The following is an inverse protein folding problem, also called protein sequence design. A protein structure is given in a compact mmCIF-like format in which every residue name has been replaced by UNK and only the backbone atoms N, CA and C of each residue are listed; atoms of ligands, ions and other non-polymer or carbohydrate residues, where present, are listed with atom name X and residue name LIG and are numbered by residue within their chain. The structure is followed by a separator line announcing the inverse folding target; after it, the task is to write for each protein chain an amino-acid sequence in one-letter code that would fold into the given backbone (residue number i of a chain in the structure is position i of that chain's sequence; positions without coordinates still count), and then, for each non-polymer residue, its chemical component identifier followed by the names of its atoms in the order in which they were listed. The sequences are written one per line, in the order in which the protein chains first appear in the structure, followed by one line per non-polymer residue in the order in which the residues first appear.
data_IF_629331700134
#
_entry.id   IF_629331700134
#
_cell.length_a   1.000
_cell.length_b   1.000
_cell.length_c   1.000
_cell.angle_alpha   90.00
_cell.angle_beta   90.00
_cell.angle_gamma   90.00
#
_symmetry.space_group_name_H-M   'P 1'
#
loop_
_entity.id
_entity.type
_entity.pdbx_description
1 polymer ?
#
# COMPACT_ATOMS: atom_id res chain seq x y z
N UNK A 1 -25.02 -19.73 -18.87
CA UNK A 1 -24.26 -18.34 -19.68
C UNK A 1 -23.38 -18.88 -20.22
N UNK A 2 -22.76 -18.81 -21.57
CA UNK A 2 -21.57 -19.06 -21.86
C UNK A 2 -20.89 -17.73 -21.97
N UNK A 3 -19.94 -17.22 -21.29
CA UNK A 3 -18.83 -16.19 -20.76
C UNK A 3 -18.22 -16.38 -22.36
N UNK A 4 -18.23 -14.98 -23.13
CA UNK A 4 -17.26 -14.88 -24.19
C UNK A 4 -16.14 -14.74 -23.63
N UNK A 5 -15.16 -15.98 -23.71
CA UNK A 5 -13.89 -15.86 -23.79
C UNK A 5 -13.34 -15.19 -24.40
N UNK A 6 -13.06 -13.76 -24.02
CA UNK A 6 -12.10 -12.68 -24.54
C UNK A 6 -10.81 -13.56 -24.58
N UNK A 7 -10.45 -13.80 -25.75
CA UNK A 7 -9.22 -14.08 -26.04
C UNK A 7 -8.63 -13.01 -26.76
N UNK A 8 -7.42 -12.85 -25.70
CA UNK A 8 -6.19 -12.26 -25.92
C UNK A 8 -4.57 -12.88 -27.09
N UNK A 9 -4.22 -12.17 -27.72
CA UNK A 9 -3.35 -12.64 -28.82
C UNK A 9 -2.42 -12.94 -27.39
N UNK A 10 -1.32 -14.03 -27.48
CA UNK A 10 -0.07 -14.08 -27.19
C UNK A 10 0.64 -12.87 -27.09
N UNK A 11 1.34 -12.45 -25.95
CA UNK A 11 2.47 -11.01 -25.62
C UNK A 11 1.59 -10.32 -25.53
N UNK A 12 0.42 -9.97 -25.58
CA UNK A 12 -0.54 -9.11 -25.36
C UNK A 12 0.07 -8.35 -23.90
N UNK A 13 -0.06 -6.89 -23.84
CA UNK A 13 0.24 -6.61 -22.48
C UNK A 13 -1.04 -5.68 -21.90
N UNK A 14 -1.25 -6.73 -20.43
CA UNK A 14 -2.48 -6.27 -19.84
C UNK A 14 -2.05 -5.56 -18.80
N UNK A 15 -3.36 -4.59 -18.32
CA UNK A 15 -3.66 -3.62 -17.23
C UNK A 15 -4.57 -4.19 -16.54
N UNK A 16 -4.37 -3.39 -15.28
CA UNK A 16 -5.62 -3.97 -14.10
C UNK A 16 -5.89 -2.88 -13.37
N UNK A 17 -6.36 -1.96 -13.39
CA UNK A 17 -6.45 -0.54 -12.56
C UNK A 17 -6.64 -1.15 -10.78
N UNK A 18 -6.05 -0.98 -10.12
CA UNK A 18 -5.98 -0.45 -8.60
C UNK A 18 -6.45 0.85 -8.20
N UNK A 19 -6.98 0.85 -6.55
CA UNK A 19 -6.84 2.22 -5.99
C UNK A 19 -5.53 2.35 -5.38
N UNK A 20 -4.58 3.66 -6.31
CA UNK A 20 -3.61 4.11 -6.35
C UNK A 20 -2.31 3.49 -7.30
N UNK A 21 -2.57 2.80 -7.82
CA UNK A 21 -1.76 1.93 -8.78
C UNK A 21 -2.30 1.17 -9.53
N UNK A 22 -1.59 1.05 -11.50
CA UNK A 22 -1.89 -0.21 -12.24
C UNK A 22 -1.27 -1.41 -12.09
N UNK A 23 -1.62 -2.93 -12.41
CA UNK A 23 -1.29 -4.06 -12.34
C UNK A 23 -0.88 -4.64 -13.65
N UNK A 24 0.33 -4.53 -14.10
CA UNK A 24 0.85 -4.88 -15.51
C UNK A 24 0.91 -6.59 -15.87
N UNK A 25 0.84 -6.88 -17.00
CA UNK A 25 0.82 -8.33 -17.35
C UNK A 25 1.45 -8.57 -18.45
N UNK A 26 1.81 -9.62 -19.14
CA UNK A 26 1.85 -10.50 -20.34
C UNK A 26 1.11 -11.19 -20.75
N UNK A 27 0.15 -11.55 -21.68
CA UNK A 27 -0.51 -12.65 -21.79
C UNK A 27 0.06 -13.98 -22.19
N UNK A 28 0.29 -14.96 -21.89
CA UNK A 28 1.09 -16.36 -22.13
C UNK A 28 0.49 -17.43 -22.66
N UNK A 29 -1.10 -17.20 -22.99
CA UNK A 29 -1.73 -17.66 -23.53
C UNK A 29 -2.36 -19.42 -22.66
N UNK A 30 -3.59 -19.95 -23.26
CA UNK A 30 -4.31 -20.69 -22.26
C UNK A 30 -4.76 -20.25 -20.89
N UNK A 31 -5.04 -18.81 -20.64
CA UNK A 31 -5.61 -18.24 -19.53
C UNK A 31 -4.40 -17.99 -18.95
N UNK A 32 -3.08 -18.11 -19.13
CA UNK A 32 -2.06 -17.69 -17.98
C UNK A 32 -1.65 -16.29 -18.49
N UNK A 33 -1.29 -15.18 -17.04
CA UNK A 33 -0.16 -13.77 -17.43
C UNK A 33 0.72 -14.37 -16.76
N UNK A 34 2.22 -13.64 -17.62
CA UNK A 34 3.62 -13.78 -16.83
C UNK A 34 3.56 -12.02 -15.90
N UNK A 35 3.64 -12.22 -14.95
CA UNK A 35 3.46 -10.60 -14.58
C UNK A 35 4.47 -10.53 -13.28
N UNK A 36 5.10 -9.19 -12.41
CA UNK A 36 5.73 -9.05 -11.27
C UNK A 36 3.94 -9.44 -9.91
N UNK A 37 4.65 -9.97 -9.16
CA UNK A 37 3.48 -10.65 -8.09
C UNK A 37 2.94 -9.48 -6.95
N UNK A 38 3.07 -8.67 -7.67
CA UNK A 38 2.66 -7.69 -6.88
C UNK A 38 3.01 -7.03 -5.25
N UNK A 39 2.43 -6.30 -4.30
CA UNK A 39 2.93 -6.34 -2.96
C UNK A 39 2.91 -7.57 -1.90
N UNK A 40 2.08 -8.80 -2.10
CA UNK A 40 1.92 -9.97 -1.73
C UNK A 40 3.29 -10.50 -1.58
N UNK A 41 4.36 -10.05 -2.37
CA UNK A 41 6.02 -10.56 -1.87
C UNK A 41 7.15 -9.97 -0.83
N UNK A 42 6.16 -9.40 -0.09
CA UNK A 42 7.38 -9.15 1.04
C UNK A 42 8.47 -10.11 1.68
N UNK A 43 7.96 -11.44 1.30
CA UNK A 43 8.87 -12.25 1.81
C UNK A 43 9.00 -13.67 0.61
N UNK A 44 8.93 -13.07 -0.95
CA UNK A 44 9.33 -14.06 -1.95
C UNK A 44 10.62 -13.89 -2.28
N UNK A 45 11.24 -15.33 -2.88
CA UNK A 45 12.62 -15.11 -3.68
C UNK A 45 12.78 -15.23 -4.77
N UNK A 46 11.07 -14.86 -5.29
CA UNK A 46 10.85 -14.84 -7.22
C UNK A 46 9.81 -14.12 -6.85
N UNK A 47 9.75 -12.51 -7.36
CA UNK A 47 8.99 -11.90 -7.51
C UNK A 47 7.93 -11.83 -9.03
N UNK A 48 8.99 -12.49 -10.00
CA UNK A 48 8.06 -12.37 -11.33
C UNK A 48 7.34 -13.86 -11.64
N UNK A 49 5.94 -14.07 -11.47
CA UNK A 49 5.20 -14.88 -11.58
C UNK A 49 4.37 -15.72 -12.76
N UNK A 50 3.67 -17.16 -12.89
CA UNK A 50 2.93 -16.90 -14.16
C UNK A 50 1.40 -17.55 -13.35
N UNK A 51 0.50 -16.66 -13.47
CA UNK A 51 -0.93 -17.05 -12.93
C UNK A 51 -1.72 -17.07 -13.72
N UNK A 52 -3.06 -17.51 -13.32
CA UNK A 52 -4.04 -17.54 -14.22
C UNK A 52 -4.65 -16.19 -14.62
N UNK A 53 -5.01 -15.88 -15.97
CA UNK A 53 -6.16 -14.80 -15.95
C UNK A 53 -7.03 -13.89 -14.76
N UNK A 54 -8.23 -14.82 -14.25
CA UNK A 54 -8.85 -14.38 -13.13
C UNK A 54 -8.04 -14.42 -12.01
N UNK A 55 -6.62 -14.68 -11.64
CA UNK A 55 -6.27 -14.30 -10.51
C UNK A 55 -5.43 -13.07 -10.66
N UNK A 56 -4.90 -12.83 -12.01
CA UNK A 56 -4.44 -11.47 -12.54
C UNK A 56 -5.20 -10.65 -12.31
N UNK A 57 -6.39 -10.68 -12.48
CA UNK A 57 -7.25 -9.88 -12.92
C UNK A 57 -8.46 -9.29 -11.67
N UNK A 58 -7.53 -10.47 -10.47
CA UNK A 58 -8.85 -9.93 -9.28
C UNK A 58 -10.10 -9.20 -9.78
N UNK A 59 -11.20 -10.17 -10.28
CA UNK A 59 -12.50 -9.85 -11.15
C UNK A 59 -12.40 -8.58 -11.68
N UNK A 60 -11.54 -7.60 -12.02
CA UNK A 60 -11.31 -6.35 -12.44
C UNK A 60 -11.29 -6.30 -13.90
N UNK A 61 -11.84 -5.51 -14.22
CA UNK A 61 -11.58 -5.19 -16.46
C UNK A 61 -9.97 -5.08 -16.72
N UNK A 62 -10.17 -6.13 -17.43
CA UNK A 62 -8.56 -5.60 -18.08
C UNK A 62 -8.84 -4.96 -19.32
N UNK A 63 -7.81 -4.05 -19.26
CA UNK A 63 -7.62 -3.02 -20.22
C UNK A 63 -6.36 -4.04 -21.31
N UNK A 64 -6.07 -3.36 -22.42
CA UNK A 64 -5.00 -3.93 -23.27
C UNK A 64 -4.45 -2.32 -23.67
N UNK A 65 -3.08 -3.04 -23.40
CA UNK A 65 -2.05 -1.32 -23.66
C UNK A 65 -1.71 -1.86 -24.97
N UNK A 66 -1.63 -0.65 -25.89
CA UNK A 66 -1.43 -0.64 -27.31
C UNK A 66 0.03 0.00 -27.45
N UNK A 67 0.77 -0.73 -28.50
CA UNK A 67 2.17 0.25 -29.09
C UNK A 67 1.95 0.34 -30.53
N UNK A 68 2.50 1.84 -30.49
CA UNK A 68 2.41 1.87 -32.20
C UNK A 68 3.74 0.96 -32.77
N UNK A 69 4.92 1.05 -32.40
CA UNK A 69 5.93 -0.22 -32.71
C UNK A 69 6.55 -0.64 -32.12
N UNK A 70 5.88 -1.95 -31.82
CA UNK A 70 6.62 -2.72 -31.13
C UNK A 70 7.76 -3.33 -31.62
N UNK A 71 8.72 -4.04 -31.13
CA UNK A 71 9.84 -4.29 -31.59
C UNK A 71 9.74 -5.69 -31.57
N UNK A 72 8.89 -6.40 -30.37
CA UNK A 72 8.84 -7.99 -30.11
C UNK A 72 7.20 -8.01 -30.23
N UNK A 73 6.87 -9.19 -30.77
CA UNK A 73 5.39 -9.63 -30.45
C UNK A 73 5.25 -11.08 -30.51
N UNK A 74 4.03 -11.44 -29.62
CA UNK A 74 3.44 -12.75 -29.33
C UNK A 74 4.77 -13.63 -28.57
N UNK A 75 5.34 -14.88 -29.09
CA UNK A 75 5.99 -15.62 -28.17
C UNK A 75 7.37 -15.07 -28.25
N UNK A 76 7.68 -13.89 -29.10
CA UNK A 76 8.95 -13.38 -28.55
C UNK A 76 8.80 -12.56 -27.55
N UNK A 77 7.50 -12.00 -27.27
CA UNK A 77 7.98 -11.04 -25.81
C UNK A 77 7.65 -12.34 -24.67
N UNK A 78 6.98 -12.99 -24.49
CA UNK A 78 6.67 -14.17 -23.36
C UNK A 78 8.23 -14.86 -23.24
N UNK A 79 8.97 -15.28 -24.26
CA UNK A 79 10.79 -15.62 -24.62
C UNK A 79 11.17 -14.37 -23.66
N UNK A 80 11.30 -13.25 -23.48
CA UNK A 80 11.29 -12.19 -23.21
C UNK A 80 11.37 -11.77 -22.04
N UNK A 81 9.50 -12.23 -21.51
CA UNK A 81 9.49 -12.38 -20.25
C UNK A 81 9.97 -13.53 -19.06
N UNK A 82 10.14 -14.63 -19.66
CA UNK A 82 10.81 -15.91 -19.13
C UNK A 82 12.37 -16.05 -19.06
N UNK A 83 12.88 -14.75 -20.02
CA UNK A 83 14.47 -14.76 -19.51
C UNK A 83 14.82 -13.82 -18.24
N UNK A 84 13.69 -12.97 -17.35
CA UNK A 84 13.47 -12.57 -16.41
C UNK A 84 13.09 -13.00 -15.55
N UNK A 85 12.81 -14.32 -15.14
CA UNK A 85 12.35 -14.73 -14.28
C UNK A 85 12.60 -15.30 -12.95
N UNK A 86 14.23 -14.75 -12.78
CA UNK A 86 14.56 -15.24 -12.14
C UNK A 86 15.57 -13.98 -11.32
N UNK A 87 15.11 -12.85 -12.10
CA UNK A 87 15.51 -11.55 -11.48
C UNK A 87 15.14 -10.99 -10.19
N UNK A 88 16.03 -10.55 -9.22
CA UNK A 88 15.63 -10.15 -7.90
C UNK A 88 15.45 -8.63 -7.36
N UNK A 89 15.24 -8.03 -8.39
CA UNK A 89 14.91 -6.70 -8.40
C UNK A 89 13.74 -5.97 -7.38
N UNK A 90 13.98 -5.82 -6.26
CA UNK A 90 12.93 -5.71 -5.59
C UNK A 90 12.24 -4.33 -5.03
N UNK A 91 12.43 -3.12 -5.32
CA UNK A 91 12.40 -1.82 -4.64
C UNK A 91 11.07 -1.05 -4.83
N UNK A 92 10.54 -1.28 -6.46
CA UNK A 92 9.62 -0.60 -6.79
C UNK A 92 8.39 -1.51 -7.90
N UNK A 93 7.45 -2.38 -7.30
CA UNK A 93 6.79 -3.77 -7.77
C UNK A 93 5.82 -2.41 -8.37
N UNK A 94 5.10 -1.90 -8.49
CA UNK A 94 3.84 -1.03 -9.55
C UNK A 94 4.80 -0.69 -10.96
N UNK A 95 5.63 0.37 -10.81
CA UNK A 95 6.73 0.67 -12.16
C UNK A 95 7.44 -0.53 -12.64
N UNK A 96 8.18 -1.39 -11.89
CA UNK A 96 9.04 -2.12 -12.13
C UNK A 96 7.84 -3.77 -13.26
N UNK A 97 6.33 -3.89 -12.83
CA UNK A 97 5.70 -4.36 -13.53
C UNK A 97 5.24 -3.24 -15.26
N UNK A 98 5.33 -2.49 -15.25
CA UNK A 98 4.81 -1.53 -16.27
C UNK A 98 6.35 -1.74 -17.01
N UNK A 99 7.90 -1.28 -16.56
CA UNK A 99 8.95 -1.19 -17.26
C UNK A 99 9.07 -2.82 -17.64
N UNK A 100 8.92 -3.88 -16.82
CA UNK A 100 9.29 -5.07 -18.19
C UNK A 100 8.21 -5.52 -18.60
N UNK A 101 7.03 -5.08 -18.29
CA UNK A 101 5.74 -5.30 -19.90
C UNK A 101 6.50 -4.30 -20.93
N UNK A 102 6.54 -3.44 -20.93
CA UNK A 102 7.20 -2.21 -21.81
C UNK A 102 8.46 -2.90 -22.34
N UNK A 103 9.67 -3.39 -21.66
CA UNK A 103 11.21 -3.75 -22.05
C UNK A 103 10.77 -5.09 -22.74
N UNK A 104 9.56 -6.21 -22.49
CA UNK A 104 9.66 -7.01 -22.94
C UNK A 104 9.06 -7.15 -24.09
N UNK A 105 8.43 -6.03 -24.97
CA UNK A 105 7.80 -5.49 -26.30
C UNK A 105 8.51 -4.77 -26.46
N UNK A 106 8.85 -3.49 -26.41
CA UNK A 106 9.83 -2.49 -26.80
C UNK A 106 11.40 -2.72 -27.14
N UNK A 107 12.12 -3.43 -26.08
CA UNK A 107 13.64 -3.94 -26.01
C UNK A 107 14.14 -2.93 -25.26
N UNK A 108 13.51 -1.60 -24.98
CA UNK A 108 14.32 -0.45 -24.50
C UNK A 108 14.48 -0.80 -22.51
N UNK A 109 15.43 -0.55 -22.28
CA UNK A 109 15.76 -1.17 -20.87
C UNK A 109 15.18 0.10 -20.12
N UNK A 110 14.60 0.52 -19.33
CA UNK A 110 14.55 1.29 -17.71
C UNK A 110 15.84 1.98 -17.45
N UNK A 111 16.21 3.48 -17.49
CA UNK A 111 17.49 3.53 -16.76
C UNK A 111 17.52 3.46 -15.53
N UNK A 112 18.90 1.91 -15.53
CA UNK A 112 19.00 1.90 -13.70
C UNK A 112 18.82 3.07 -12.84
N UNK A 113 19.74 4.35 -13.20
CA UNK A 113 19.71 5.32 -12.36
C UNK A 113 18.30 5.81 -12.56
N UNK A 114 17.38 6.02 -13.22
CA UNK A 114 16.18 6.63 -12.98
C UNK A 114 15.26 5.77 -11.57
N UNK A 115 15.70 4.37 -12.10
CA UNK A 115 14.92 3.42 -11.15
C UNK A 115 15.42 3.12 -9.71
N UNK A 116 16.60 3.90 -9.23
CA UNK A 116 17.62 3.65 -8.19
C UNK A 116 17.22 5.22 -7.74
N UNK A 117 16.46 6.14 -8.81
CA UNK A 117 16.10 7.14 -7.25
C UNK A 117 14.94 7.01 -7.30
N UNK A 118 13.74 6.21 -8.25
CA UNK A 118 12.57 6.59 -8.03
C UNK A 118 12.67 5.32 -6.57
N UNK A 119 13.30 4.68 -6.76
CA UNK A 119 13.32 3.50 -5.14
C UNK A 119 13.41 4.24 -3.90
N UNK A 120 14.47 5.23 -4.02
CA UNK A 120 14.74 5.94 -2.76
C UNK A 120 14.03 7.15 -2.37
N UNK A 121 12.81 7.86 -3.44
CA UNK A 121 12.40 8.47 -3.37
C UNK A 121 10.97 8.06 -2.45
N UNK A 122 10.70 6.64 -2.81
CA UNK A 122 9.46 5.95 -2.25
C UNK A 122 9.90 5.19 -1.11
N UNK A 123 10.99 5.23 -0.57
CA UNK A 123 11.76 4.55 0.49
C UNK A 123 11.37 5.65 1.62
N UNK A 124 12.26 6.90 1.33
CA UNK A 124 11.79 8.12 2.13
C UNK A 124 11.00 8.74 1.89
N UNK A 125 9.85 8.46 1.48
CA UNK A 125 8.46 8.82 1.34
C UNK A 125 7.75 7.84 2.98
N UNK A 126 7.98 6.53 2.36
CA UNK A 126 7.21 5.38 3.21
C UNK A 126 7.67 5.56 4.89
N UNK A 127 9.40 6.08 4.64
CA UNK A 127 10.29 6.51 6.30
C UNK A 127 9.54 7.24 6.79
N UNK A 128 9.31 8.23 5.88
CA UNK A 128 8.50 9.86 6.74
C UNK A 128 6.90 9.38 6.83
N UNK A 129 6.33 8.51 6.41
CA UNK A 129 4.62 8.39 6.89
C UNK A 129 4.81 7.56 7.57
N UNK A 130 5.44 6.80 8.44
CA UNK A 130 5.43 6.37 9.32
C UNK A 130 5.80 7.05 10.79
N UNK A 131 7.41 7.70 10.47
CA UNK A 131 7.89 8.46 11.24
C UNK A 131 6.97 9.53 11.64
N UNK A 132 6.09 10.37 10.80
CA UNK A 132 5.01 11.48 10.91
C UNK A 132 3.79 10.93 12.07
N UNK A 133 3.58 9.38 11.51
CA UNK A 133 2.35 8.36 12.44
C UNK A 133 2.31 8.28 13.76
N UNK A 134 3.86 7.88 14.07
CA UNK A 134 3.88 7.66 15.24
C UNK A 134 4.41 8.71 15.86
N UNK A 135 5.03 9.90 15.55
CA UNK A 135 4.79 10.76 16.21
C UNK A 135 3.49 11.68 16.60
N UNK A 136 2.33 11.74 15.99
CA UNK A 136 0.75 12.01 15.81
C UNK A 136 0.63 11.20 17.12
N UNK A 137 1.04 9.97 17.25
CA UNK A 137 0.54 8.62 18.15
C UNK A 137 1.18 9.36 19.36
N UNK A 138 2.15 9.24 19.88
CA UNK A 138 3.22 10.42 20.90
C UNK A 138 2.24 11.33 21.37
N UNK A 139 2.31 12.49 20.28
CA UNK A 139 1.78 13.56 20.88
C UNK A 139 0.37 13.17 21.59
N UNK A 140 -0.54 12.39 20.81
CA UNK A 140 -1.94 12.31 21.34
C UNK A 140 -2.06 11.67 22.96
N UNK A 141 -0.77 10.24 23.07
CA UNK A 141 -0.76 9.69 24.46
C UNK A 141 -0.52 11.12 25.59
N UNK A 142 0.99 11.91 25.27
CA UNK A 142 1.07 12.82 25.80
C UNK A 142 0.18 13.77 26.39
N UNK A 143 -0.54 14.30 25.36
CA UNK A 143 -1.81 14.98 25.98
C UNK A 143 -2.82 14.26 26.76
N UNK A 144 -3.24 13.34 26.64
CA UNK A 144 -4.05 12.44 27.31
C UNK A 144 -3.61 11.91 28.21
N UNK A 145 -2.61 11.67 28.46
CA UNK A 145 -1.83 11.78 29.75
C UNK A 145 -1.88 12.97 31.09
N UNK A 146 -1.58 14.37 30.05
CA UNK A 146 -1.51 15.14 30.77
C UNK A 146 -3.14 15.83 31.23
N UNK A 147 -3.71 15.96 30.37
CA UNK A 147 -4.92 15.83 30.53
C UNK A 147 -6.29 15.15 31.41
N UNK A 148 -5.67 13.81 31.90
CA UNK A 148 -6.18 13.11 32.49
C UNK A 148 -5.83 13.63 33.81
N UNK A 149 -4.49 14.12 34.18
CA UNK A 149 -4.05 14.51 35.50
C UNK A 149 -4.64 15.54 35.82
N UNK A 150 -4.47 16.69 34.73
CA UNK A 150 -5.52 17.86 35.24
C UNK A 150 -6.82 17.61 35.73
N UNK A 151 -7.82 16.50 35.16
CA UNK A 151 -8.94 16.25 35.45
C UNK A 151 -9.35 15.47 36.86
N UNK A 152 -8.23 14.46 36.95
CA UNK A 152 -7.79 14.39 38.64
C UNK A 152 -7.56 15.40 39.26
N UNK A 153 -6.61 15.82 39.15
CA UNK A 153 -6.79 17.15 40.20
C UNK A 153 -7.91 18.22 40.21
N UNK A 154 -8.64 18.27 39.42
CA UNK A 154 -9.82 19.28 39.48
C UNK A 154 -10.43 18.61 40.25
N UNK A 155 -11.03 17.25 40.04
CA UNK A 155 -12.19 16.29 40.73
C UNK A 155 -11.38 16.26 42.61
N UNK A 156 -10.47 16.12 42.44
CA UNK A 156 -10.21 16.04 43.77
C UNK A 156 -10.20 17.52 44.68
N UNK A 157 -9.52 18.84 43.71
CA UNK A 157 -10.18 20.07 44.20
C UNK A 157 -11.58 20.10 44.74
N UNK A 158 -12.90 19.54 43.43
CA UNK A 158 -14.07 19.70 43.70
C UNK A 158 -14.44 19.14 44.66
N UNK A 159 -14.18 18.03 45.15
CA UNK A 159 -14.55 17.02 46.26
C UNK A 159 -13.61 17.86 47.67
N UNK A 160 -12.78 18.47 47.44
CA UNK A 160 -11.95 19.23 48.96
C UNK A 160 -13.52 20.64 48.57
N UNK A 161 -13.73 20.77 48.26
CA UNK A 161 -14.57 21.82 48.50
C UNK A 161 -16.34 21.43 48.91
N UNK A 162 -16.53 20.62 48.42
CA UNK A 162 -17.68 19.94 48.95
C UNK A 162 -17.74 19.42 50.09
N UNK A 163 -16.55 19.04 50.95
CA UNK A 163 -16.18 18.42 52.03
C UNK A 163 -15.85 19.67 52.88
N UNK A 164 -15.39 20.49 52.42
CA UNK A 164 -15.42 22.20 53.17
C UNK A 164 -16.49 22.74 53.71
N UNK A 165 -17.68 22.71 52.49
CA UNK A 165 -18.67 23.66 52.59
C UNK A 165 -19.58 22.74 53.71
N UNK A 166 -19.37 21.62 53.80
CA UNK A 166 -20.45 20.51 54.58
C UNK A 166 -19.89 20.96 55.61
N UNK A 167 -18.86 20.92 56.33
CA UNK A 167 -18.14 21.65 57.44
C UNK A 167 -18.71 22.59 58.08
N UNK A 168 -18.68 23.24 57.12
CA UNK A 168 -18.98 24.99 57.56
C UNK A 168 -20.15 24.66 58.06
N UNK A 169 -21.36 24.52 57.50
CA UNK A 169 -22.72 24.11 57.23
C UNK A 169 -23.00 23.23 58.92
N UNK A 170 -22.43 22.89 59.12
CA UNK A 170 -22.38 21.64 60.20
C UNK A 170 -21.95 22.84 61.88
N UNK A 171 -20.96 23.34 61.28
CA UNK A 171 -20.38 24.07 62.29
C UNK A 171 -21.19 25.47 62.46
N UNK A 172 -21.49 26.04 61.36
CA UNK A 172 -22.76 27.07 61.38
C UNK A 172 -24.44 26.60 62.49
N UNK A 173 -24.75 25.06 62.06
CA UNK A 173 -25.69 24.09 63.21
C UNK A 173 -25.99 24.13 64.31
N UNK A 174 -24.38 24.03 64.58
CA UNK A 174 -23.89 23.70 66.13
C UNK A 174 -23.85 25.20 66.51
N UNK A 175 -23.34 26.15 66.41
CA UNK A 175 -23.29 27.78 66.38
C UNK A 175 -25.34 28.27 66.66
N UNK A 176 -25.97 27.84 66.56
CA UNK A 176 -27.78 28.18 66.09
C UNK A 176 -27.98 27.16 66.98
N UNK A 177 -27.49 26.34 67.83
CA UNK A 177 -28.19 25.09 68.71
C UNK A 177 -27.90 25.35 70.15
N UNK A 178 -26.87 26.46 70.40
CA UNK A 178 -26.69 26.98 71.65
C UNK A 178 -26.84 28.13 72.08
#
# INVERSE_FOLDING_TARGET
MRQQKIRFPLGTHLIVKHLGYSHHGIYAGRGRVIHYSGFAHLFKKRPIEITSLEKFSFGKTIIVQHYNHPKFTGRKVIRRMRSRMNENNYHLIINNCEHLCTWAITGVESSPQVMRMMNRLTTIGYVSSIMSYMNSMLLTITTTCFALVLYIKKKLRDKAKKRMSHYLLLKEQDQKNR
#
